data_IF_561292055323
#
_entry.id   IF_561292055323
#
_cell.length_a   1.000
_cell.length_b   1.000
_cell.length_c   1.000
_cell.angle_alpha   90.00
_cell.angle_beta   90.00
_cell.angle_gamma   90.00
#
_symmetry.space_group_name_H-M   'P 1'
#
loop_
_entity.id
_entity.type
_entity.pdbx_description
1 polymer ?
#
# COMPACT_ATOMS: atom_id res chain seq x y z
N UNK A 1 0.98 -7.68 -0.02
CA UNK A 1 0.30 -6.70 0.29
C UNK A 1 1.19 -5.47 0.74
N UNK A 2 1.97 -5.17 1.30
CA UNK A 2 2.38 -3.63 1.03
C UNK A 2 3.82 -2.98 -0.06
N UNK A 3 3.91 -4.46 -0.15
CA UNK A 3 5.66 -4.21 -1.35
C UNK A 3 6.76 -3.50 -1.16
N UNK A 4 6.29 -2.52 0.24
CA UNK A 4 7.16 -1.45 0.50
C UNK A 4 6.48 -0.24 1.35
N UNK A 5 7.26 0.95 2.03
CA UNK A 5 6.48 2.16 2.67
C UNK A 5 4.68 2.32 2.23
N UNK A 6 3.71 2.40 3.02
CA UNK A 6 2.33 2.54 2.92
C UNK A 6 2.15 4.19 2.70
N UNK A 7 3.26 4.95 3.14
CA UNK A 7 3.00 6.24 2.87
C UNK A 7 3.02 6.33 1.38
N UNK A 8 2.04 7.47 1.12
CA UNK A 8 1.71 8.29 0.04
C UNK A 8 2.95 8.59 -0.66
N UNK A 9 3.16 8.23 -1.97
CA UNK A 9 4.45 8.42 -2.93
C UNK A 9 5.52 8.30 -1.77
N UNK A 10 5.51 7.82 -1.07
CA UNK A 10 7.20 6.82 -0.73
C UNK A 10 7.42 5.98 -1.29
N UNK A 11 8.88 6.07 -2.08
CA UNK A 11 9.50 5.18 -2.73
C UNK A 11 10.44 3.91 -1.76
N UNK A 12 10.29 4.34 -0.34
CA UNK A 12 11.13 3.60 0.29
C UNK A 12 10.90 1.51 0.46
N UNK A 13 11.70 0.66 0.21
CA UNK A 13 11.44 -0.91 -0.14
C UNK A 13 11.06 -1.47 1.41
N UNK A 14 10.77 -2.77 1.31
CA UNK A 14 10.05 -3.18 2.15
C UNK A 14 11.21 -3.77 2.74
N UNK A 15 12.52 -3.63 2.26
CA UNK A 15 14.00 -3.97 2.83
C UNK A 15 14.54 -2.97 3.67
N UNK A 16 13.61 -1.73 3.78
CA UNK A 16 13.98 -0.41 4.38
C UNK A 16 13.02 0.33 5.46
N UNK A 17 11.53 -0.59 5.11
CA UNK A 17 10.29 -0.78 5.82
C UNK A 17 10.32 -1.33 7.49
N UNK A 18 9.61 -1.14 8.45
CA UNK A 18 9.04 -1.92 9.61
C UNK A 18 7.77 -2.18 9.87
N UNK A 19 7.69 -2.97 9.90
CA UNK A 19 5.89 -3.13 10.44
C UNK A 19 5.50 -2.38 11.74
N UNK A 20 4.44 -1.38 10.94
CA UNK A 20 4.07 -0.28 12.51
C UNK A 20 2.64 -1.13 12.49
N UNK A 21 1.96 -0.54 13.62
CA UNK A 21 0.64 -0.42 14.24
C UNK A 21 -0.20 0.25 13.13
N UNK A 22 -1.38 -0.04 12.49
CA UNK A 22 -1.92 0.93 11.62
C UNK A 22 -3.33 1.69 12.29
N UNK A 23 -4.01 0.59 12.98
CA UNK A 23 -5.10 1.70 13.67
C UNK A 23 -5.41 2.29 14.84
N UNK A 24 -4.16 1.42 15.93
CA UNK A 24 -3.93 1.90 16.88
C UNK A 24 -2.63 1.81 17.56
N UNK A 25 -1.73 2.81 17.53
CA UNK A 25 -0.30 2.90 18.21
C UNK A 25 -0.07 1.55 19.22
N UNK A 26 1.03 1.11 18.84
CA UNK A 26 1.36 -0.23 19.77
C UNK A 26 1.58 0.75 21.34
N UNK A 27 1.64 2.06 21.15
CA UNK A 27 1.56 2.59 23.07
C UNK A 27 0.55 2.89 23.09
N UNK A 28 -0.28 2.60 22.84
CA UNK A 28 -1.58 2.69 23.58
C UNK A 28 -2.61 1.43 23.64
N UNK A 29 -1.77 0.61 23.47
CA UNK A 29 -2.18 -1.02 23.67
C UNK A 29 -2.51 -1.85 22.33
N UNK A 30 -2.19 -1.51 21.01
CA UNK A 30 -2.09 -1.38 19.96
C UNK A 30 -2.05 -3.01 19.94
N UNK A 31 -3.30 -4.04 19.16
CA UNK A 31 -2.71 -5.22 18.89
C UNK A 31 -2.29 -5.87 18.10
N UNK A 32 -0.87 -6.57 17.85
CA UNK A 32 -0.09 -7.41 17.02
C UNK A 32 -1.01 -8.56 16.34
N UNK A 33 -1.73 -7.67 15.34
CA UNK A 33 -2.39 -8.65 14.42
C UNK A 33 -1.92 -8.77 13.27
N UNK A 34 -1.91 -9.72 12.22
CA UNK A 34 -1.58 -9.53 10.41
C UNK A 34 -2.25 -8.27 10.04
N UNK A 35 -3.63 -8.45 10.57
CA UNK A 35 -4.42 -7.50 9.83
C UNK A 35 -4.39 -6.00 10.04
N UNK A 36 -4.05 -5.97 11.25
CA UNK A 36 -3.87 -4.37 11.57
C UNK A 36 -1.87 -3.82 11.79
N UNK A 37 -1.11 -4.63 11.06
CA UNK A 37 0.05 -4.36 10.82
C UNK A 37 -0.27 -3.51 9.30
N UNK A 38 1.02 -2.71 9.28
CA UNK A 38 1.67 -1.84 8.18
C UNK A 38 3.02 -1.50 7.93
N UNK A 39 3.35 -1.11 6.31
CA UNK A 39 4.81 -1.37 6.63
C UNK A 39 5.18 0.49 6.37
N UNK A 40 6.09 0.78 7.13
CA UNK A 40 6.52 2.16 7.12
C UNK A 40 8.00 2.42 7.37
N UNK A 41 8.91 3.15 6.70
CA UNK A 41 9.87 3.40 6.58
C UNK A 41 10.22 4.57 7.75
N UNK A 42 11.99 3.90 8.03
CA UNK A 42 12.04 4.81 9.52
C UNK A 42 11.50 6.05 10.16
N UNK A 43 11.59 7.30 8.79
CA UNK A 43 10.88 8.53 9.11
C UNK A 43 9.44 8.94 8.96
N UNK A 44 8.60 7.58 8.61
CA UNK A 44 7.08 8.05 8.11
C UNK A 44 6.59 6.82 9.15
N UNK A 45 7.29 5.86 9.88
CA UNK A 45 6.76 5.51 11.41
C UNK A 45 6.85 6.58 12.14
N UNK A 46 8.08 7.60 12.03
CA UNK A 46 8.17 8.86 13.27
C UNK A 46 6.93 9.42 13.15
N UNK A 47 6.81 9.86 11.78
CA UNK A 47 5.25 10.65 11.42
C UNK A 47 4.25 10.01 11.89
N UNK A 48 3.92 8.68 12.44
CA UNK A 48 2.40 7.78 12.40
C UNK A 48 3.12 8.09 13.99
N UNK A 49 3.74 7.77 14.62
CA UNK A 49 4.09 8.10 16.07
C UNK A 49 3.93 9.45 16.72
N UNK A 50 4.77 10.18 15.92
CA UNK A 50 4.82 11.98 16.43
C UNK A 50 4.67 12.93 15.45
N UNK A 51 4.81 12.71 14.75
CA UNK A 51 4.71 13.68 13.66
C UNK A 51 2.54 14.31 13.01
N UNK A 52 1.58 13.39 14.20
CA UNK A 52 0.67 13.89 14.13
C UNK A 52 -0.04 13.29 12.74
N UNK A 53 0.24 12.58 12.16
CA UNK A 53 -0.31 11.69 10.70
C UNK A 53 -0.72 10.53 11.83
N UNK A 54 -2.18 10.10 11.18
CA UNK A 54 -2.80 8.87 11.56
C UNK A 54 -3.22 7.98 10.63
N UNK A 55 -2.96 6.26 11.03
CA UNK A 55 -2.82 5.68 10.05
C UNK A 55 -4.63 4.60 10.01
N UNK A 56 -5.46 4.43 9.30
CA UNK A 56 -6.59 3.22 9.15
C UNK A 56 -6.08 2.13 7.97
N UNK A 57 -6.52 1.25 8.72
CA UNK A 57 -6.73 0.16 7.51
C UNK A 57 -8.27 0.19 6.87
N UNK A 58 -7.97 0.68 5.16
CA UNK A 58 -9.35 0.77 4.12
C UNK A 58 -9.77 -0.77 4.10
N UNK A 59 -10.87 -0.68 3.75
CA UNK A 59 -11.70 -1.97 2.96
C UNK A 59 -11.21 -2.65 1.88
N UNK A 60 -9.90 -2.38 1.46
CA UNK A 60 -8.63 -2.95 0.27
C UNK A 60 -8.18 -3.72 0.48
N UNK A 61 -7.87 -3.13 2.30
CA UNK A 61 -6.81 -3.98 3.25
C UNK A 61 -5.71 -3.06 2.81
N UNK A 62 -5.54 -2.07 2.60
CA UNK A 62 -4.65 -0.86 2.18
C UNK A 62 -4.33 0.13 3.72
N UNK A 63 -3.30 0.16 3.95
CA UNK A 63 -3.16 1.37 4.82
C UNK A 63 -3.41 3.28 4.50
N UNK A 64 -4.21 3.46 5.12
CA UNK A 64 -5.03 4.73 4.75
C UNK A 64 -3.74 5.91 5.55
N UNK A 65 -3.24 7.21 5.09
CA UNK A 65 -2.50 7.84 5.83
C UNK A 65 -3.15 9.21 5.66
N UNK A 66 -3.65 9.56 6.84
CA UNK A 66 -4.32 10.70 6.85
C UNK A 66 -3.45 11.79 7.77
N UNK A 67 -3.15 13.52 7.02
CA UNK A 67 -2.42 14.35 7.95
C UNK A 67 -2.90 14.71 8.67
N UNK A 68 -1.84 15.79 9.23
CA UNK A 68 -2.56 16.38 10.44
C UNK A 68 -3.46 17.76 9.40
N UNK A 69 -4.62 18.10 10.37
CA UNK A 69 -5.57 19.11 9.99
C UNK A 69 -5.08 19.92 9.04
N UNK A 70 -3.62 20.22 9.48
CA UNK A 70 -2.88 22.15 8.77
C UNK A 70 -2.27 21.23 7.69
N UNK A 71 -1.81 19.94 7.10
CA UNK A 71 -1.35 19.50 5.75
C UNK A 71 -2.33 19.06 5.12
N UNK A 72 -3.60 18.81 5.63
CA UNK A 72 -4.57 18.03 4.87
C UNK A 72 -5.61 18.82 3.74
N UNK A 73 -4.46 19.07 2.59
CA UNK A 73 -4.72 19.65 1.55
C UNK A 73 -5.57 18.98 0.35
N UNK A 74 -6.18 17.45 0.22
CA UNK A 74 -6.37 16.58 -0.63
C UNK A 74 -5.47 15.48 -1.09
N UNK A 75 -4.18 15.38 -0.79
CA UNK A 75 -3.59 14.61 -1.18
C UNK A 75 -4.02 12.74 -1.25
N UNK A 76 -3.53 12.07 -2.07
CA UNK A 76 -3.93 10.76 -1.72
C UNK A 76 -3.27 10.06 -0.51
N UNK A 77 -5.16 8.74 0.02
CA UNK A 77 -4.26 8.48 1.57
C UNK A 77 -3.83 7.17 1.41
N UNK A 78 -3.38 6.18 -0.02
CA UNK A 78 -3.01 5.31 -0.45
C UNK A 78 -1.27 5.09 -0.87
N UNK A 79 -0.66 4.56 -1.19
CA UNK A 79 0.34 4.59 -1.94
C UNK A 79 0.76 4.02 -2.75
N UNK A 80 0.46 4.56 -4.18
CA UNK A 80 0.03 3.75 -5.22
C UNK A 80 1.99 3.27 -6.31
N UNK A 81 2.89 3.31 -5.28
CA UNK A 81 4.53 3.24 -6.18
C UNK A 81 4.66 1.63 -5.78
N UNK A 82 3.70 1.47 -5.36
CA UNK A 82 4.49 -0.46 -4.73
C UNK A 82 3.42 -0.91 -5.16
N UNK A 83 2.34 -0.42 -6.29
CA UNK A 83 1.35 -1.51 -6.87
C UNK A 83 1.06 -0.70 -7.82
N UNK A 84 1.79 -1.23 -8.92
CA UNK A 84 1.43 -0.53 -10.55
C UNK A 84 0.31 -1.14 -11.18
N UNK A 85 -0.02 -2.27 -11.04
CA UNK A 85 -0.76 -3.50 -11.42
C UNK A 85 -2.22 -3.42 -10.75
N UNK A 86 -2.32 -2.16 -10.31
CA UNK A 86 -3.70 -1.69 -9.74
C UNK A 86 -4.71 -0.77 -10.60
N UNK A 87 -3.94 -0.48 -11.62
CA UNK A 87 -4.06 0.91 -12.79
C UNK A 87 -3.76 -0.20 -14.44
N UNK A 88 -5.29 -0.39 -14.84
CA UNK A 88 -4.61 -0.88 -16.40
C UNK A 88 -3.22 -0.33 -16.44
N UNK A 89 -2.67 -0.85 -17.28
CA UNK A 89 -1.63 -0.22 -18.17
C UNK A 89 -2.53 0.20 -19.85
N UNK A 90 -2.20 1.37 -19.82
CA UNK A 90 -2.75 2.46 -20.72
C UNK A 90 -2.35 1.24 -22.30
N UNK A 91 -3.48 0.65 -22.72
CA UNK A 91 -4.03 -0.10 -23.95
C UNK A 91 -3.32 -1.16 -24.36
N UNK A 92 -3.30 -2.31 -24.09
CA UNK A 92 -3.08 -3.25 -24.97
C UNK A 92 -3.34 -3.92 -26.28
N UNK A 93 -3.95 -2.61 -26.77
CA UNK A 93 -4.63 -2.52 -28.42
C UNK A 93 -2.96 -3.09 -29.15
N UNK A 94 -2.50 -4.23 -29.15
CA UNK A 94 -1.92 -4.90 -30.02
C UNK A 94 -2.79 -6.22 -30.60
N UNK A 95 -3.37 -5.27 -32.25
CA UNK A 95 -4.42 -6.05 -33.00
C UNK A 95 -3.37 -7.60 -32.79
N UNK A 96 -3.67 -8.70 -32.99
CA UNK A 96 -2.88 -9.97 -33.51
C UNK A 96 -4.23 -10.60 -33.76
N UNK A 97 -4.63 -10.87 -34.93
CA UNK A 97 -5.73 -11.94 -35.24
C UNK A 97 -4.28 -12.94 -35.64
N UNK A 98 -5.02 -14.14 -34.79
CA UNK A 98 -4.40 -15.49 -34.59
C UNK A 98 -4.93 -17.12 -34.39
N UNK A 99 -5.96 -17.23 -35.02
CA UNK A 99 -6.46 -18.74 -35.28
C UNK A 99 -6.14 -19.31 -34.10
N UNK A 100 -7.62 -19.96 -33.62
CA UNK A 100 -7.83 -21.33 -33.37
C UNK A 100 -6.89 -22.34 -33.25
N UNK A 101 -6.43 -22.78 -31.80
CA UNK A 101 -6.65 -24.78 -32.10
C UNK A 101 -6.39 -24.67 -30.82
N UNK A 102 -7.85 -25.35 -30.39
CA UNK A 102 -7.89 -26.00 -29.48
C UNK A 102 -7.74 -27.27 -29.59
N UNK A 103 -6.98 -27.76 -28.18
CA UNK A 103 -6.74 -28.80 -27.51
C UNK A 103 -5.97 -30.59 -28.08
N UNK A 104 -5.04 -30.29 -27.29
CA UNK A 104 -4.09 -31.31 -27.19
C UNK A 104 -4.50 -32.45 -25.82
N UNK A 105 -4.45 -33.53 -25.34
CA UNK A 105 -4.62 -33.74 -24.30
C UNK A 105 -2.95 -34.77 -24.20
N UNK A 106 -2.04 -34.33 -23.07
CA UNK A 106 -0.90 -35.23 -22.88
C UNK A 106 -1.23 -36.55 -21.64
N UNK A 107 -0.84 -37.45 -22.08
CA UNK A 107 -0.63 -38.84 -21.56
C UNK A 107 -1.66 -39.82 -21.71
#
# INVERSE_FOLDING_TARGET
>A
RDHGCTKPNCTAPASRSQAHHVNQDWRDGGKTDITNLGLACGCDNRLADTGGWTTTMGPDGRVHWTPPPLLDIGQPRTNQYHHPTLYPTENGNDGGDGDDESNSPAS
#
